data_IF_479322830993
#
_entry.id   IF_479322830993
#
_cell.length_a   1.000
_cell.length_b   1.000
_cell.length_c   1.000
_cell.angle_alpha   90.00
_cell.angle_beta   90.00
_cell.angle_gamma   90.00
#
_symmetry.space_group_name_H-M   'P 1'
#
loop_
_entity.id
_entity.type
_entity.pdbx_description
1 polymer ?
#
# COMPACT_ATOMS: atom_id res chain seq x y z
N UNK A 1 -2.91 20.40 -7.56
CA UNK A 1 -2.77 19.13 -6.44
C UNK A 1 -1.30 19.23 -5.65
N UNK A 2 -0.37 19.24 -6.83
CA UNK A 2 1.01 19.17 -6.66
C UNK A 2 1.35 20.07 -4.88
N UNK A 3 1.16 21.07 -4.95
CA UNK A 3 1.67 22.13 -3.30
C UNK A 3 1.03 21.62 -2.64
N UNK A 4 -0.06 20.46 -2.17
CA UNK A 4 -0.66 19.66 -1.06
C UNK A 4 -0.36 18.39 -0.99
N UNK A 5 0.42 17.59 -1.86
CA UNK A 5 1.29 16.25 -2.24
C UNK A 5 2.91 16.64 -1.42
N UNK A 6 3.67 18.45 -2.04
CA UNK A 6 4.65 18.46 -1.49
C UNK A 6 4.69 18.70 0.31
N UNK A 7 3.28 19.14 0.31
CA UNK A 7 3.23 20.11 1.62
C UNK A 7 3.30 18.48 3.21
N UNK A 8 2.46 17.68 2.49
CA UNK A 8 1.94 16.24 3.13
C UNK A 8 3.31 15.53 3.11
N UNK A 9 4.22 15.58 2.11
CA UNK A 9 5.27 14.92 1.77
C UNK A 9 6.17 15.05 2.64
N UNK A 10 6.18 16.38 2.66
CA UNK A 10 7.20 17.10 4.18
C UNK A 10 6.86 17.17 5.70
N UNK A 11 5.67 17.03 6.00
CA UNK A 11 4.90 16.39 6.96
C UNK A 11 5.22 15.20 7.64
N UNK A 12 5.23 14.30 6.32
CA UNK A 12 5.63 12.73 6.52
C UNK A 12 7.02 12.40 6.35
N UNK A 13 8.08 13.70 6.22
CA UNK A 13 9.20 13.23 6.06
C UNK A 13 9.63 12.43 5.02
N UNK A 14 9.08 12.58 4.23
CA UNK A 14 8.76 11.36 3.07
C UNK A 14 10.17 12.18 2.03
N UNK A 15 11.88 11.53 1.53
CA UNK A 15 12.06 10.95 0.88
C UNK A 15 11.83 11.05 -0.57
N UNK A 16 12.61 11.80 -1.57
CA UNK A 16 12.10 11.64 -3.00
C UNK A 16 11.83 10.03 -3.15
N UNK A 17 12.14 9.08 -2.88
CA UNK A 17 12.26 7.73 -3.38
C UNK A 17 10.41 7.24 -2.55
N UNK A 18 10.54 8.08 -1.66
CA UNK A 18 9.02 7.58 -1.08
C UNK A 18 8.07 8.11 -1.51
N UNK A 19 8.23 9.16 -1.82
CA UNK A 19 7.18 10.45 -2.74
C UNK A 19 7.00 9.18 -3.86
N UNK A 20 7.72 9.09 -4.72
CA UNK A 20 7.39 8.21 -6.00
C UNK A 20 7.04 7.16 -5.95
N UNK A 21 7.49 6.30 -4.44
CA UNK A 21 6.57 5.04 -4.30
C UNK A 21 5.25 5.19 -3.73
N UNK A 22 5.03 6.51 -3.50
CA UNK A 22 3.28 7.48 -3.01
C UNK A 22 2.78 7.30 -4.12
N UNK A 23 3.47 7.81 -4.69
CA UNK A 23 2.63 8.40 -6.52
C UNK A 23 2.26 7.23 -7.13
N UNK A 24 3.25 5.87 -7.01
CA UNK A 24 2.68 4.82 -7.87
C UNK A 24 1.83 3.69 -7.02
N UNK A 25 1.83 3.77 -5.96
CA UNK A 25 1.19 2.59 -4.89
C UNK A 25 -0.41 3.41 -5.19
N UNK A 26 -0.61 4.72 -5.45
CA UNK A 26 -2.06 5.22 -5.35
C UNK A 26 -1.95 4.98 -6.96
N UNK A 27 -1.33 5.12 -7.89
CA UNK A 27 -1.83 4.73 -8.93
C UNK A 27 -2.33 3.24 -9.10
N UNK A 28 -1.44 2.45 -8.68
CA UNK A 28 -1.85 1.04 -8.55
C UNK A 28 -2.97 0.58 -7.96
N UNK A 29 -3.63 1.74 -6.81
CA UNK A 29 -4.50 1.08 -6.25
C UNK A 29 -6.15 1.72 -7.23
N UNK A 30 -6.06 3.05 -7.74
CA UNK A 30 -6.71 3.42 -8.58
C UNK A 30 -6.59 2.82 -10.05
N UNK A 31 -5.92 1.53 -10.14
CA UNK A 31 -5.78 0.77 -10.88
C UNK A 31 -5.88 1.38 -12.61
N UNK A 32 -4.55 2.57 -12.83
CA UNK A 32 -4.05 2.86 -13.71
C UNK A 32 -2.45 2.64 -13.97
N UNK A 33 -2.11 1.44 -13.41
CA UNK A 33 -0.88 1.52 -13.40
C UNK A 33 0.19 1.10 -14.76
N UNK A 34 -0.75 -0.04 -15.15
CA UNK A 34 -0.39 0.04 -16.83
C UNK A 34 -0.53 1.34 -18.24
N UNK A 35 -1.90 2.12 -17.68
CA UNK A 35 -1.28 3.23 -18.19
C UNK A 35 -0.07 4.74 -18.00
N UNK A 36 -0.05 4.92 -16.69
CA UNK A 36 1.15 5.28 -16.60
C UNK A 36 2.23 4.84 -16.45
N UNK A 37 2.79 3.13 -17.01
CA UNK A 37 3.88 2.71 -17.64
C UNK A 37 3.55 3.10 -18.63
N UNK A 38 2.61 3.35 -19.65
CA UNK A 38 2.67 3.67 -21.12
C UNK A 38 2.98 5.09 -21.06
N UNK A 39 2.68 5.70 -20.44
CA UNK A 39 2.73 7.49 -20.38
C UNK A 39 4.12 7.46 -20.39
N UNK A 40 4.67 7.32 -19.36
CA UNK A 40 6.04 7.16 -18.88
C UNK A 40 7.59 6.73 -19.66
N UNK A 41 7.12 5.84 -20.64
CA UNK A 41 7.77 5.15 -21.65
C UNK A 41 7.69 5.87 -22.81
N UNK A 42 6.50 6.71 -23.29
CA UNK A 42 6.02 7.54 -24.16
C UNK A 42 7.38 8.65 -24.03
N UNK A 43 7.38 9.61 -22.60
CA UNK A 43 8.60 10.34 -22.58
C UNK A 43 10.03 9.71 -22.09
N UNK A 44 10.35 8.79 -22.48
CA UNK A 44 11.20 8.06 -22.04
C UNK A 44 11.86 7.92 -20.96
N UNK A 45 11.15 7.78 -19.69
CA UNK A 45 11.03 7.10 -18.00
C UNK A 45 10.75 6.28 -17.89
N UNK A 46 11.21 5.82 -16.64
CA UNK A 46 10.51 4.03 -16.19
C UNK A 46 10.84 4.08 -14.63
N UNK A 47 9.61 3.71 -13.78
CA UNK A 47 10.02 3.73 -12.23
C UNK A 47 11.29 2.86 -12.16
N UNK A 48 12.09 1.71 -12.78
CA UNK A 48 13.24 1.57 -12.57
C UNK A 48 14.29 2.50 -12.35
N UNK A 49 14.05 3.54 -12.98
CA UNK A 49 15.41 4.21 -13.44
C UNK A 49 15.94 4.73 -12.44
N UNK A 50 17.08 5.18 -11.63
CA UNK A 50 17.79 5.72 -11.10
C UNK A 50 18.11 7.33 -11.15
N UNK A 51 18.25 7.61 -11.91
CA UNK A 51 18.29 8.72 -12.97
C UNK A 51 16.97 9.57 -12.96
N UNK A 52 16.91 10.70 -12.74
CA UNK A 52 15.80 11.64 -13.29
C UNK A 52 14.64 11.39 -11.93
N UNK A 53 14.67 11.21 -11.26
CA UNK A 53 13.80 10.66 -9.89
C UNK A 53 12.80 12.25 -9.78
N UNK A 54 13.29 13.41 -9.87
CA UNK A 54 12.31 14.50 -9.91
C UNK A 54 11.71 14.49 -10.88
N UNK A 55 12.18 14.41 -12.33
CA UNK A 55 11.18 14.44 -13.31
C UNK A 55 10.10 13.58 -13.45
N UNK A 56 11.00 11.98 -12.73
CA UNK A 56 9.56 10.58 -12.46
C UNK A 56 8.38 11.08 -11.89
N UNK A 57 9.03 12.04 -10.50
CA UNK A 57 8.01 11.94 -9.20
C UNK A 57 6.93 13.75 -10.03
N UNK A 58 7.12 14.10 -10.58
CA UNK A 58 6.69 15.29 -11.36
C UNK A 58 6.07 14.80 -12.68
N UNK A 59 6.37 14.13 -13.14
CA UNK A 59 5.64 13.25 -14.42
C UNK A 59 4.30 12.55 -14.04
N UNK A 60 4.33 11.72 -12.81
CA UNK A 60 3.77 10.65 -12.07
C UNK A 60 2.19 11.89 -11.78
N UNK A 61 2.51 12.91 -11.25
CA UNK A 61 1.57 13.66 -9.96
C UNK A 61 0.94 14.67 -11.58
N UNK A 62 2.13 14.78 -12.62
CA UNK A 62 0.81 15.16 -13.92
C UNK A 62 -0.36 14.37 -14.70
N UNK A 63 0.37 13.12 -14.37
CA UNK A 63 -0.85 12.10 -14.69
C UNK A 63 -1.82 11.88 -14.23
N UNK A 64 -1.44 12.10 -12.82
CA UNK A 64 -2.61 11.66 -11.63
C UNK A 64 -3.55 13.15 -12.31
N UNK A 65 -3.03 14.39 -12.50
CA UNK A 65 -4.05 15.41 -13.03
C UNK A 65 -4.88 15.14 -13.69
N UNK A 66 -3.98 14.71 -14.96
CA UNK A 66 -4.66 14.33 -16.02
C UNK A 66 -5.64 13.60 -16.22
N UNK A 67 -5.91 12.56 -15.49
CA UNK A 67 -6.73 11.42 -15.21
C UNK A 67 -7.55 11.36 -14.30
N UNK A 68 -7.80 13.38 -13.59
CA UNK A 68 -8.63 13.92 -13.15
C UNK A 68 -9.01 13.24 -11.94
N UNK A 69 -8.32 12.01 -10.97
CA UNK A 69 -8.11 11.67 -10.03
C UNK A 69 -7.64 12.32 -9.33
N UNK A 70 -7.46 13.66 -8.57
CA UNK A 70 -6.39 14.97 -7.73
C UNK A 70 -7.97 14.70 -6.86
N UNK A 71 -8.82 14.63 -6.61
CA UNK A 71 -9.97 14.62 -5.50
C UNK A 71 -9.77 13.36 -4.75
N UNK A 72 -9.29 11.96 -5.54
CA UNK A 72 -9.22 10.74 -4.75
C UNK A 72 -7.68 10.73 -4.38
N UNK A 73 -7.40 11.19 -4.85
CA UNK A 73 -5.32 11.58 -3.81
C UNK A 73 -5.63 12.42 -2.96
N UNK A 74 -5.96 13.34 -3.07
CA UNK A 74 -6.62 14.24 -1.64
C UNK A 74 -7.17 13.27 -0.75
N UNK A 75 -7.76 12.55 -0.46
CA UNK A 75 -8.38 11.11 0.09
C UNK A 75 -7.56 10.36 0.63
N UNK A 76 -6.68 9.94 0.06
CA UNK A 76 -5.80 8.76 0.22
C UNK A 76 -4.46 9.60 0.84
N UNK A 77 -4.01 10.95 0.39
CA UNK A 77 -3.10 11.68 1.53
C UNK A 77 -3.43 11.53 2.85
N UNK A 78 -4.73 12.05 2.35
CA UNK A 78 -5.26 12.13 4.31
C UNK A 78 -5.35 10.87 5.12
N UNK A 79 -5.70 9.78 4.30
CA UNK A 79 -5.43 8.34 4.47
C UNK A 79 -4.28 8.31 5.30
N UNK A 80 -2.93 8.31 4.91
CA UNK A 80 -1.82 8.52 4.90
C UNK A 80 -1.25 9.20 6.13
N UNK A 81 -1.69 10.39 6.49
CA UNK A 81 -1.00 11.12 7.46
C UNK A 81 -1.89 10.68 9.09
N UNK A 82 -3.26 10.21 8.62
CA UNK A 82 -4.02 9.61 9.77
C UNK A 82 -3.49 7.43 10.02
N UNK A 83 -2.74 7.34 9.50
CA UNK A 83 -2.34 6.25 9.41
C UNK A 83 -0.77 5.78 10.24
N UNK A 84 0.12 7.36 10.26
CA UNK A 84 1.47 8.01 10.74
C UNK A 84 0.91 8.24 12.45
N UNK A 85 -0.58 9.25 12.43
CA UNK A 85 -0.64 9.40 13.54
C UNK A 85 -1.18 8.57 14.81
N UNK A 86 -1.60 7.09 14.38
CA UNK A 86 -1.97 5.88 14.79
C UNK A 86 -0.43 5.38 15.21
N UNK A 87 0.57 5.40 14.35
CA UNK A 87 1.98 4.53 14.67
C UNK A 87 2.48 5.32 15.75
N UNK A 88 2.53 6.71 15.93
CA UNK A 88 3.12 7.18 17.20
C UNK A 88 2.45 6.92 18.42
N UNK A 89 1.34 6.87 18.11
CA UNK A 89 0.07 6.86 19.72
C UNK A 89 0.12 5.05 19.97
N UNK A 90 0.44 4.37 19.42
CA UNK A 90 0.81 3.06 19.94
C UNK A 90 2.23 3.15 20.56
N UNK A 91 3.74 3.70 19.59
CA UNK A 91 5.02 3.76 20.24
C UNK A 91 4.75 4.21 21.41
N UNK A 92 4.05 5.53 21.69
CA UNK A 92 4.05 5.96 22.95
C UNK A 92 3.21 4.83 23.86
N UNK A 93 2.28 4.65 24.17
CA UNK A 93 1.54 3.28 24.70
C UNK A 93 2.21 2.19 24.97
N UNK A 94 3.40 1.68 24.29
CA UNK A 94 4.08 0.36 24.62
C UNK A 94 5.39 0.97 25.30
N UNK A 95 5.60 2.14 25.21
CA UNK A 95 6.92 2.43 26.76
C UNK A 95 6.60 2.40 27.86
N UNK A 96 5.27 3.17 28.12
CA UNK A 96 4.46 2.98 29.63
C UNK A 96 4.46 1.70 30.20
N UNK A 97 4.27 0.66 29.20
CA UNK A 97 3.23 -0.80 29.96
C UNK A 97 4.78 -1.92 30.22
N UNK A 98 6.12 -2.09 29.93
CA UNK A 98 7.01 -2.41 30.03
C UNK A 98 8.09 -2.84 31.26
N UNK A 99 7.53 -1.32 32.36
CA UNK A 99 7.86 -1.69 33.95
C UNK A 99 7.39 -2.64 34.91
N UNK A 100 6.88 -3.77 34.79
CA UNK A 100 6.45 -4.55 35.61
C UNK A 100 7.21 -6.32 35.21
N UNK A 101 8.87 -5.89 35.34
CA UNK A 101 9.39 -7.37 35.67
C UNK A 101 9.59 -7.94 36.68
N UNK A 102 8.91 -8.12 37.96
CA UNK A 102 9.20 -8.41 39.43
C UNK A 102 9.39 -10.54 39.15
N UNK A 103 9.47 -10.71 38.29
CA UNK A 103 10.60 -11.91 38.63
C UNK A 103 9.58 -13.07 39.47
N UNK A 104 10.60 -14.70 39.01
CA UNK A 104 9.13 -16.06 38.95
C UNK A 104 9.59 -16.66 40.48
N UNK A 105 8.20 -17.47 40.59
CA UNK A 105 8.08 -18.13 41.81
C UNK A 105 7.63 -19.45 40.88
N UNK A 106 8.79 -20.40 41.09
CA UNK A 106 8.14 -22.34 40.43
C UNK A 106 6.39 -22.50 41.57
N UNK A 107 5.67 -23.21 40.10
CA UNK A 107 5.56 -24.62 41.19
C UNK A 107 4.23 -25.16 39.96
N UNK A 108 4.50 -26.32 39.08
CA UNK A 108 4.14 -27.30 39.03
C UNK A 108 2.69 -27.40 38.62
N UNK A 109 1.75 -27.78 37.45
CA UNK A 109 0.82 -28.25 37.36
C UNK A 109 0.95 -29.05 36.04
N UNK A 110 1.46 -30.36 36.06
CA UNK A 110 1.28 -31.19 35.09
C UNK A 110 -0.12 -31.25 34.71
N UNK A 111 -0.57 -30.87 32.88
CA UNK A 111 -1.29 -31.41 32.39
C UNK A 111 -1.02 -31.29 30.57
N UNK A 112 -1.10 -32.43 30.17
CA UNK A 112 -0.71 -33.82 28.45
C UNK A 112 -1.20 -32.35 27.21
N UNK A 113 -0.81 -32.87 26.20
CA UNK A 113 -1.74 -32.33 24.84
C UNK A 113 -2.68 -33.01 24.40
N UNK A 114 -3.82 -31.91 24.08
CA UNK A 114 -4.88 -32.58 23.29
C UNK A 114 -5.13 -31.96 21.63
N UNK A 115 -4.86 -33.05 21.09
CA UNK A 115 -4.76 -32.51 19.77
C UNK A 115 -6.20 -32.70 18.95
N UNK A 116 -6.85 -31.43 18.24
CA UNK A 116 -7.90 -31.50 17.91
C UNK A 116 -7.19 -30.83 16.16
N UNK A 117 -7.29 -31.42 14.88
CA UNK A 117 -7.84 -32.67 14.36
C UNK A 117 -9.45 -31.89 14.24
N UNK A 118 -9.89 -31.26 13.25
CA UNK A 118 -10.64 -30.71 12.45
C UNK A 118 -11.07 -30.11 11.48
N UNK A 119 -10.58 -29.69 10.86
CA UNK A 119 -11.56 -29.13 9.53
C UNK A 119 -12.37 -27.98 9.31
N UNK A 120 -11.49 -27.23 8.47
CA UNK A 120 -12.25 -26.57 7.33
C UNK A 120 -11.75 -26.88 5.85
N UNK A 121 -13.32 -26.92 5.36
CA UNK A 121 -12.57 -27.33 3.75
C UNK A 121 -12.49 -26.11 2.87
N UNK A 122 -11.25 -26.64 2.13
CA UNK A 122 -11.56 -26.70 0.71
C UNK A 122 -12.87 -26.07 -0.61
N UNK A 123 -12.60 -24.69 -0.52
CA UNK A 123 -13.14 -24.05 -1.69
C UNK A 123 -12.59 -24.50 -3.19
N UNK A 124 -12.82 -25.12 -4.21
CA UNK A 124 -12.78 -25.82 -5.63
C UNK A 124 -13.30 -24.44 -6.07
N UNK A 125 -12.09 -24.14 -7.69
CA UNK A 125 -12.18 -23.31 -8.32
C UNK A 125 -13.71 -23.48 -9.25
N UNK A 126 -14.78 -22.17 -9.52
CA UNK A 126 -15.44 -22.27 -10.92
C UNK A 126 -14.82 -22.23 -11.80
N UNK A 127 -14.94 -23.69 -12.38
CA UNK A 127 -14.87 -23.33 -13.76
C UNK A 127 -15.98 -23.06 -14.43
N UNK A 128 -15.92 -21.70 -15.23
CA UNK A 128 -16.97 -21.55 -16.48
C UNK A 128 -16.13 -21.50 -17.55
N UNK A 129 -16.68 -22.31 -18.36
CA UNK A 129 -16.07 -23.03 -19.60
C UNK A 129 -16.42 -22.18 -20.71
N UNK A 130 -15.39 -21.86 -21.79
CA UNK A 130 -15.81 -22.02 -22.97
C UNK A 130 -16.43 -22.24 -23.82
N UNK A 131 -17.14 -21.01 -24.76
CA UNK A 131 -18.40 -21.38 -25.58
C UNK A 131 -17.34 -20.23 -26.70
N UNK A 132 -16.63 -20.98 -27.97
CA UNK A 132 -16.85 -20.30 -29.04
C UNK A 132 -17.69 -20.74 -30.01
N UNK A 133 -18.09 -20.08 -31.05
CA UNK A 133 -18.60 -20.22 -32.41
C UNK A 133 -20.18 -19.97 -32.47
N UNK A 134 -20.14 -19.52 -33.82
CA UNK A 134 -21.26 -19.38 -35.04
C UNK A 134 -21.94 -18.31 -34.97
N UNK A 135 -21.00 -17.19 -36.03
CA UNK A 135 -21.40 -17.65 -37.63
C UNK A 135 -21.80 -17.75 -38.32
N UNK A 136 -22.45 -17.19 -39.38
CA UNK A 136 -23.40 -17.44 -40.71
C UNK A 136 -24.43 -17.80 -40.43
N UNK A 137 -25.16 -17.37 -41.76
CA UNK A 137 -25.07 -16.90 -42.97
C UNK A 137 -25.89 -15.25 -42.52
#
# INVERSE_FOLDING_TARGET
MQQQFIEVAASLDWDLNTQIEQLDEFVRVYGAAGRLDAELAEIGLSLQQRLHREALRDAIMRFIERLGAAGAFSHYLHAQMRAQAHVLERVENTSVKSSVVQSPARLMASQKPRRLRGIFQRWLPGQVRDKTHGVAP
#
